data_IF_962790384216
#
_entry.id   IF_962790384216
#
_cell.length_a   1.000
_cell.length_b   1.000
_cell.length_c   1.000
_cell.angle_alpha   90.00
_cell.angle_beta   90.00
_cell.angle_gamma   90.00
#
_symmetry.space_group_name_H-M   'P 1'
#
loop_
_entity.id
_entity.type
_entity.pdbx_description
1 polymer ?
#
# COMPACT_ATOMS: atom_id res chain seq x y z
N UNK A 1 -7.30 -3.78 -30.39
CA UNK A 1 -6.63 -2.66 -29.96
C UNK A 1 -5.73 -3.04 -28.54
N UNK A 2 -4.84 -3.00 -28.47
CA UNK A 2 -3.68 -3.27 -27.72
C UNK A 2 -3.17 -1.76 -26.88
N UNK A 3 -3.68 -0.73 -27.65
CA UNK A 3 -2.98 0.45 -26.79
C UNK A 3 -3.53 0.46 -25.44
N UNK A 4 -3.03 0.78 -24.43
CA UNK A 4 -3.48 0.96 -23.19
C UNK A 4 -3.25 -0.73 -22.58
N UNK A 5 -3.48 -1.57 -23.11
CA UNK A 5 -3.11 -2.79 -22.20
C UNK A 5 -1.78 -2.46 -21.47
N UNK A 6 -1.91 -3.20 -20.46
CA UNK A 6 -0.79 -3.23 -19.76
C UNK A 6 -0.08 -4.80 -19.67
N UNK A 7 1.15 -5.37 -20.28
CA UNK A 7 1.72 -6.34 -19.85
C UNK A 7 1.95 -7.20 -18.86
N UNK A 8 1.97 -8.59 -18.51
CA UNK A 8 2.42 -9.02 -17.26
C UNK A 8 3.59 -8.50 -17.55
N UNK A 9 4.17 -8.48 -15.82
CA UNK A 9 5.44 -7.60 -15.99
C UNK A 9 5.68 -6.47 -15.94
N UNK A 10 5.10 -5.61 -16.94
CA UNK A 10 5.30 -4.35 -16.87
C UNK A 10 4.96 -3.16 -16.20
N UNK A 11 5.53 -1.89 -16.34
CA UNK A 11 5.44 -1.12 -14.67
C UNK A 11 3.80 -0.26 -15.39
N UNK A 12 2.78 -0.57 -14.70
CA UNK A 12 1.53 -0.30 -14.86
C UNK A 12 1.74 0.77 -14.54
N UNK A 13 2.02 1.66 -13.55
CA UNK A 13 1.63 2.69 -12.96
C UNK A 13 2.35 3.31 -11.93
N UNK A 14 3.17 4.74 -11.72
CA UNK A 14 4.19 5.14 -10.80
C UNK A 14 3.18 6.01 -10.14
N UNK A 15 3.10 5.58 -8.31
CA UNK A 15 2.39 6.45 -7.58
C UNK A 15 3.34 7.04 -6.49
N UNK A 16 3.06 8.50 -6.29
CA UNK A 16 4.33 9.19 -5.31
C UNK A 16 3.11 9.32 -3.79
N UNK A 17 3.19 9.03 -2.63
CA UNK A 17 2.28 8.80 -1.29
C UNK A 17 3.07 10.06 -0.48
N UNK A 18 1.99 10.36 0.02
CA UNK A 18 2.65 10.75 1.53
C UNK A 18 2.81 9.86 2.12
N UNK A 19 3.08 10.26 3.66
CA UNK A 19 3.75 9.87 4.60
C UNK A 19 2.31 8.79 5.17
N UNK A 20 0.99 9.56 5.03
CA UNK A 20 0.32 9.41 6.04
C UNK A 20 -0.76 8.25 5.21
N UNK A 21 -0.52 8.69 3.93
CA UNK A 21 -1.27 7.74 2.52
C UNK A 21 -0.60 6.73 2.38
N UNK A 22 1.02 6.65 2.44
CA UNK A 22 1.62 5.24 2.61
C UNK A 22 1.76 4.46 3.62
N UNK A 23 0.98 5.08 5.05
CA UNK A 23 0.71 4.09 6.07
C UNK A 23 -0.44 3.29 5.90
N UNK A 24 -1.19 3.89 5.15
CA UNK A 24 -2.83 3.25 4.80
C UNK A 24 -2.57 2.85 4.06
N UNK A 25 -1.98 2.45 2.65
CA UNK A 25 -1.88 1.71 2.03
C UNK A 25 -1.01 0.30 2.66
N UNK A 26 0.35 0.66 3.24
CA UNK A 26 1.12 -0.46 3.74
C UNK A 26 -0.23 -1.43 4.64
N UNK A 27 -0.78 -0.93 5.70
CA UNK A 27 -1.74 -1.08 6.65
C UNK A 27 -2.45 -2.48 5.84
N UNK A 28 -3.12 -1.69 4.87
CA UNK A 28 -4.73 -2.66 4.15
C UNK A 28 -3.65 -3.79 3.28
N UNK A 29 -2.61 -3.55 2.88
CA UNK A 29 -2.02 -4.38 2.26
C UNK A 29 -1.71 -5.41 3.03
N UNK A 30 -1.12 -5.00 4.24
CA UNK A 30 -0.87 -6.18 5.31
C UNK A 30 -1.79 -6.96 5.68
N UNK A 31 -3.40 -6.32 6.07
CA UNK A 31 -4.80 -6.56 6.36
C UNK A 31 -4.98 -7.30 5.54
N UNK A 32 -5.15 -7.48 4.14
CA UNK A 32 -5.24 -8.33 2.88
C UNK A 32 -4.53 -9.32 3.27
N UNK A 33 -2.98 -9.02 3.44
CA UNK A 33 -2.04 -10.53 3.43
C UNK A 33 -2.73 -11.54 4.55
N UNK A 34 -2.93 -11.41 5.72
CA UNK A 34 -3.21 -11.84 6.72
C UNK A 34 -4.37 -12.71 6.85
N UNK A 35 -5.60 -12.18 5.45
CA UNK A 35 -6.73 -12.96 5.20
C UNK A 35 -6.75 -13.48 4.68
N UNK A 36 -5.98 -13.59 3.25
CA UNK A 36 -5.74 -14.65 2.22
C UNK A 36 -5.55 -15.54 3.07
N UNK A 37 -5.56 -16.45 2.57
CA UNK A 37 -5.65 -18.40 3.25
C UNK A 37 -4.93 -19.11 2.16
N UNK A 38 -5.05 -20.63 2.21
CA UNK A 38 -3.90 -20.89 1.52
C UNK A 38 -4.48 -21.13 -0.03
N UNK A 39 -5.84 -21.05 -0.53
CA UNK A 39 -6.01 -21.39 -1.59
C UNK A 39 -6.01 -20.26 -2.46
N UNK A 40 -5.29 -19.21 -1.29
CA UNK A 40 -4.60 -18.06 -2.84
C UNK A 40 -3.30 -17.64 -2.41
N UNK A 41 -2.70 -18.61 -2.70
CA UNK A 41 -1.34 -18.04 -2.29
C UNK A 41 -0.59 -17.17 -3.25
N UNK A 42 -1.32 -17.61 -4.76
CA UNK A 42 -0.77 -16.84 -5.95
C UNK A 42 -1.12 -15.32 -5.39
N UNK A 43 -2.24 -15.12 -4.90
CA UNK A 43 -2.84 -13.73 -4.70
C UNK A 43 -1.80 -12.84 -3.47
N UNK A 44 -1.75 -14.07 -2.70
CA UNK A 44 -1.25 -13.38 -1.51
C UNK A 44 0.38 -13.58 -1.67
N UNK A 45 1.06 -14.39 -2.95
CA UNK A 45 2.75 -13.90 -3.56
C UNK A 45 2.65 -12.61 -3.99
N UNK A 46 1.81 -11.82 -4.88
CA UNK A 46 1.73 -10.81 -5.37
C UNK A 46 1.75 -9.68 -4.23
N UNK A 47 0.80 -10.12 -3.37
CA UNK A 47 0.57 -9.08 -1.88
C UNK A 47 1.85 -8.82 -1.59
N UNK A 48 2.52 -9.62 -1.32
CA UNK A 48 4.09 -9.67 -0.66
C UNK A 48 5.47 -9.14 -1.67
N UNK A 49 5.22 -9.23 -2.43
CA UNK A 49 5.85 -8.86 -3.73
C UNK A 49 5.52 -6.94 -3.79
N UNK A 50 4.36 -6.46 -3.20
CA UNK A 50 4.02 -5.25 -3.41
C UNK A 50 4.28 -4.59 -2.02
N UNK A 51 4.45 -5.14 -0.80
CA UNK A 51 4.34 -5.09 0.34
C UNK A 51 6.23 -4.75 0.32
N UNK A 52 6.90 -5.92 -0.72
CA UNK A 52 8.44 -5.48 -0.70
C UNK A 52 8.76 -4.61 -1.03
N UNK A 53 8.60 -3.91 -1.97
CA UNK A 53 8.39 -2.28 -2.12
C UNK A 53 8.49 -1.16 -2.06
N UNK A 54 7.15 -1.44 -0.47
CA UNK A 54 7.31 -0.48 0.35
C UNK A 54 8.40 -0.17 1.09
N UNK A 55 8.73 0.87 1.82
CA UNK A 55 9.19 1.17 3.13
C UNK A 55 9.21 -0.18 4.23
N UNK A 56 9.73 0.07 5.23
CA UNK A 56 10.11 -1.71 5.99
C UNK A 56 9.02 -1.49 7.03
N UNK A 57 9.00 -1.95 7.39
CA UNK A 57 7.55 -1.91 8.45
C UNK A 57 7.76 -1.09 10.20
N UNK A 58 9.29 -1.05 10.21
CA UNK A 58 9.52 -0.37 11.21
C UNK A 58 9.46 1.68 10.63
N UNK A 59 9.67 1.57 9.67
CA UNK A 59 9.47 2.81 9.29
C UNK A 59 8.05 3.75 8.71
N UNK A 60 6.97 2.62 9.04
CA UNK A 60 5.80 3.03 8.37
C UNK A 60 5.39 3.22 10.00
N UNK A 61 5.77 2.52 11.12
CA UNK A 61 5.39 2.60 12.60
C UNK A 61 6.15 3.94 13.04
N UNK A 62 6.67 4.70 12.42
CA UNK A 62 7.40 5.75 12.92
C UNK A 62 6.19 6.93 12.24
N UNK A 63 5.41 6.57 11.17
CA UNK A 63 4.31 7.70 11.08
C UNK A 63 3.18 7.39 11.84
N UNK A 64 3.27 8.82 12.54
CA UNK A 64 2.13 9.01 13.59
C UNK A 64 0.82 9.61 12.88
N UNK A 65 -0.47 8.65 12.66
CA UNK A 65 -1.16 8.56 12.09
C UNK A 65 -2.54 9.52 12.60
N UNK A 66 -2.60 9.72 14.00
CA UNK A 66 -3.35 10.23 14.58
C UNK A 66 -3.21 11.60 14.49
N UNK A 67 -1.64 11.83 14.81
CA UNK A 67 -1.25 13.31 14.56
C UNK A 67 -1.66 14.04 13.44
N UNK A 68 -1.68 13.42 12.14
CA UNK A 68 -2.12 13.38 11.05
C UNK A 68 -3.01 14.18 10.28
N UNK A 69 -4.05 12.87 11.20
CA UNK A 69 -4.89 13.12 10.80
C UNK A 69 -5.97 13.97 11.70
N UNK A 70 -5.20 14.20 13.06
CA UNK A 70 -5.54 15.69 13.54
C UNK A 70 -5.58 17.33 12.97
N UNK A 71 -4.42 17.06 12.56
CA UNK A 71 -3.86 18.37 11.50
C UNK A 71 -4.74 18.41 10.53
N UNK A 72 -5.03 17.22 10.04
CA UNK A 72 -6.22 17.60 8.74
C UNK A 72 -7.35 17.99 9.29
N UNK A 73 -7.83 18.10 9.93
CA UNK A 73 -9.26 17.80 10.93
C UNK A 73 -8.81 19.30 10.73
N UNK A 74 -8.08 20.01 11.62
CA UNK A 74 -8.11 21.11 12.08
C UNK A 74 -7.49 22.37 10.65
N UNK A 75 -6.97 21.54 10.01
CA UNK A 75 -7.21 22.63 8.56
C UNK A 75 -8.11 22.71 8.09
N UNK A 76 -9.25 21.48 7.67
CA UNK A 76 -10.04 21.60 7.17
C UNK A 76 -11.37 22.50 7.88
N UNK A 77 -11.40 22.85 9.36
CA UNK A 77 -11.90 23.74 9.74
C UNK A 77 -11.78 25.40 9.68
#
# INVERSE_FOLDING_TARGET
MDEGLIRPGDVAYHLELTAVQMKIVHTALKSLYDDLGHEERDVQGVVREVLSKLPNEHEIRAIDLKRELARRRGTAA
#
